data_IF_591135201977
#
_entry.id   IF_591135201977
#
_cell.length_a   1.000
_cell.length_b   1.000
_cell.length_c   1.000
_cell.angle_alpha   90.00
_cell.angle_beta   90.00
_cell.angle_gamma   90.00
#
_symmetry.space_group_name_H-M   'P 1'
#
loop_
_entity.id
_entity.type
_entity.pdbx_description
1 polymer ?
#
# COMPACT_ATOMS: atom_id res chain seq x y z
N UNK A 1 -11.94 -12.47 14.32
CA UNK A 1 -11.88 -11.17 12.99
C UNK A 1 -11.36 -9.99 13.87
N UNK A 2 -10.51 -9.95 14.15
CA UNK A 2 -10.36 -8.95 14.82
C UNK A 2 -10.16 -7.83 14.20
N UNK A 3 -11.27 -6.66 14.41
CA UNK A 3 -11.34 -5.23 13.82
C UNK A 3 -10.10 -4.73 13.86
N UNK A 4 -9.69 -4.31 12.08
CA UNK A 4 -8.50 -4.07 12.22
C UNK A 4 -8.74 -2.22 12.44
N UNK A 5 -7.58 -1.71 13.31
CA UNK A 5 -7.72 -0.53 13.82
C UNK A 5 -7.02 0.31 12.66
N UNK A 6 -6.80 1.33 13.21
CA UNK A 6 -6.13 2.66 12.34
C UNK A 6 -4.50 2.59 12.29
N UNK A 7 -4.36 2.00 13.56
CA UNK A 7 -2.80 1.44 13.63
C UNK A 7 -2.51 0.39 13.22
N UNK A 8 -2.76 -0.42 12.83
CA UNK A 8 -2.68 -2.02 12.35
C UNK A 8 -2.68 -1.03 10.82
N UNK A 9 -3.58 -0.57 10.34
CA UNK A 9 -3.63 -0.01 8.82
C UNK A 9 -2.38 0.60 8.68
N UNK A 10 -2.31 1.72 9.34
CA UNK A 10 -0.84 2.55 9.25
C UNK A 10 0.28 2.09 8.91
N UNK A 11 0.59 0.92 10.25
CA UNK A 11 1.55 -0.32 9.96
C UNK A 11 1.76 -0.94 8.90
N UNK A 12 0.43 -1.57 7.89
CA UNK A 12 0.76 -2.53 6.72
C UNK A 12 0.83 -1.64 5.28
N UNK A 13 0.42 -0.10 5.84
CA UNK A 13 0.65 1.49 4.42
C UNK A 13 2.29 1.69 4.74
N UNK A 14 2.70 1.85 6.13
CA UNK A 14 4.31 2.01 5.88
C UNK A 14 4.79 0.65 5.30
N UNK A 15 4.84 -0.83 5.56
CA UNK A 15 5.21 -1.73 5.33
C UNK A 15 4.87 -1.49 3.83
N UNK A 16 3.58 -1.24 2.83
CA UNK A 16 3.69 -0.94 1.67
C UNK A 16 4.31 -0.14 1.19
N UNK A 17 4.62 0.79 1.58
CA UNK A 17 5.43 1.79 0.97
C UNK A 17 7.11 1.44 1.20
N UNK A 18 7.29 1.04 1.97
CA UNK A 18 8.76 0.17 2.62
C UNK A 18 8.91 -0.57 0.63
N UNK A 19 8.02 -1.61 0.76
CA UNK A 19 8.16 -2.56 -0.31
C UNK A 19 7.56 -1.63 -1.83
N UNK A 20 7.12 -0.98 -1.64
CA UNK A 20 6.75 -0.14 -3.44
C UNK A 20 8.24 0.77 -3.41
N UNK A 21 8.91 1.26 -2.14
CA UNK A 21 9.66 1.70 -2.43
C UNK A 21 11.03 1.45 -2.98
N UNK A 22 11.41 -0.12 -2.22
CA UNK A 22 12.13 -1.24 -2.92
C UNK A 22 11.95 -1.37 -4.40
N UNK A 23 10.87 -1.70 -4.67
CA UNK A 23 10.00 -2.07 -6.02
C UNK A 23 10.60 -0.78 -7.26
N UNK A 24 10.65 0.02 -6.69
CA UNK A 24 10.84 1.15 -7.46
C UNK A 24 12.29 1.53 -7.68
N UNK A 25 13.13 1.42 -6.24
CA UNK A 25 14.83 1.23 -6.50
C UNK A 25 15.19 -0.07 -7.38
N UNK A 26 14.71 -1.17 -7.28
CA UNK A 26 14.86 -2.53 -8.54
C UNK A 26 14.82 -2.31 -9.89
N UNK A 27 12.97 -1.92 -9.88
CA UNK A 27 13.20 -1.14 -11.46
C UNK A 27 13.65 -0.28 -12.53
N UNK A 28 13.59 -1.16 -13.21
CA UNK A 28 15.16 -0.52 -14.49
C UNK A 28 14.24 0.61 -15.37
N UNK A 29 12.84 0.52 -15.59
CA UNK A 29 11.87 0.67 -16.59
C UNK A 29 11.56 2.41 -15.50
N UNK A 30 11.48 3.28 -16.41
CA UNK A 30 11.18 5.08 -15.99
C UNK A 30 9.63 4.80 -15.54
N UNK A 31 8.72 4.67 -16.41
CA UNK A 31 7.44 4.12 -16.51
C UNK A 31 6.81 3.26 -15.34
N UNK A 32 7.61 2.57 -15.10
CA UNK A 32 7.30 1.60 -13.89
C UNK A 32 7.53 2.71 -12.38
N UNK A 33 8.82 3.19 -12.69
CA UNK A 33 9.36 4.20 -11.48
C UNK A 33 8.08 4.86 -11.18
N UNK A 34 7.53 5.35 -12.37
CA UNK A 34 6.32 6.58 -11.78
C UNK A 34 5.27 5.91 -11.14
N UNK A 35 4.50 4.61 -11.64
CA UNK A 35 3.67 3.91 -11.58
C UNK A 35 3.92 3.56 -9.93
N UNK A 36 5.08 3.25 -9.47
CA UNK A 36 5.47 2.84 -8.19
C UNK A 36 5.46 4.42 -7.07
N UNK A 37 5.73 5.67 -7.89
CA UNK A 37 5.85 6.53 -7.30
C UNK A 37 4.37 7.66 -6.96
N UNK A 38 3.50 7.51 -7.82
CA UNK A 38 2.24 7.29 -8.08
C UNK A 38 1.43 6.34 -6.92
N UNK A 39 1.73 5.30 -6.56
CA UNK A 39 0.95 4.48 -6.08
C UNK A 39 1.35 4.92 -4.35
N UNK A 40 2.76 4.95 -4.54
CA UNK A 40 3.47 5.54 -3.07
C UNK A 40 2.97 7.19 -2.39
N UNK A 41 2.45 7.92 -3.84
CA UNK A 41 1.74 9.26 -3.49
C UNK A 41 0.75 9.52 -2.95
N UNK A 42 -0.50 8.29 -3.19
CA UNK A 42 -1.59 7.96 -2.86
C UNK A 42 -1.73 7.65 -2.09
N UNK A 43 -0.96 6.21 -1.26
CA UNK A 43 -0.97 5.87 -0.08
C UNK A 43 -0.06 6.90 1.17
N UNK A 44 0.37 7.54 0.84
CA UNK A 44 0.97 8.78 1.53
C UNK A 44 0.48 9.53 2.02
N UNK A 45 -0.84 10.32 1.01
CA UNK A 45 -1.61 10.93 0.84
C UNK A 45 -2.77 10.23 2.25
N UNK A 46 -3.06 9.15 2.00
CA UNK A 46 -4.24 8.41 2.89
C UNK A 46 -3.28 8.81 4.43
N UNK A 47 -2.06 8.23 4.54
CA UNK A 47 -1.31 8.17 5.64
C UNK A 47 -1.20 9.64 6.69
N UNK A 48 -1.19 10.68 5.60
CA UNK A 48 -1.01 11.89 6.44
C UNK A 48 -2.61 12.34 6.96
N UNK A 49 -3.83 11.93 5.96
CA UNK A 49 -4.86 12.42 6.62
C UNK A 49 -5.02 11.01 7.61
N UNK A 50 -4.66 10.05 7.85
CA UNK A 50 -4.91 9.20 9.22
C UNK A 50 -4.52 10.01 10.26
N UNK A 51 -3.02 9.85 10.03
CA UNK A 51 -2.27 10.58 11.32
C UNK A 51 -2.71 12.36 11.54
N UNK A 52 -3.52 12.93 10.80
CA UNK A 52 -4.84 14.38 11.02
C UNK A 52 -5.55 14.05 12.17
N UNK A 53 -5.86 12.20 12.17
CA UNK A 53 -6.64 12.00 13.23
C UNK A 53 -6.12 12.11 14.63
N UNK A 54 -6.84 12.17 15.94
CA UNK A 54 -6.07 11.84 17.13
C UNK A 54 -5.50 10.83 17.28
N UNK A 55 -3.91 10.54 17.75
CA UNK A 55 -3.62 8.80 18.29
C UNK A 55 -4.88 8.46 19.32
N UNK A 56 -5.67 9.13 19.86
CA UNK A 56 -7.22 8.53 20.37
C UNK A 56 -7.87 7.86 19.63
N UNK A 57 -8.11 8.33 18.29
CA UNK A 57 -8.99 7.81 17.39
C UNK A 57 -8.62 6.47 16.88
N UNK A 58 -7.26 6.35 17.10
CA UNK A 58 -6.34 5.12 16.37
C UNK A 58 -6.99 4.14 16.88
N UNK A 59 -7.98 3.72 17.87
CA UNK A 59 -8.65 2.46 18.24
C UNK A 59 -9.90 2.39 17.62
N UNK A 60 -10.06 3.19 17.01
CA UNK A 60 -11.34 3.00 16.01
C UNK A 60 -11.17 2.60 14.74
N UNK A 61 -12.34 1.28 14.49
CA UNK A 61 -12.05 0.75 13.38
C UNK A 61 -11.63 1.98 11.81
N UNK A 62 -10.65 1.19 11.31
CA UNK A 62 -9.98 1.60 10.39
C UNK A 62 -11.18 1.74 8.66
N UNK A 63 -12.02 3.15 7.95
CA UNK A 63 -12.51 3.52 7.43
C UNK A 63 -11.73 4.64 6.27
N UNK A 64 -12.03 3.44 5.32
CA UNK A 64 -10.96 4.34 3.78
C UNK A 64 -11.48 6.01 3.61
N UNK A 65 -10.98 7.04 3.94
CA UNK A 65 -11.54 7.95 3.40
C UNK A 65 -11.37 8.42 2.45
N UNK A 66 -10.59 8.13 1.77
CA UNK A 66 -10.05 8.24 0.50
C UNK A 66 -10.64 7.64 -0.91
N UNK A 67 -11.12 7.98 -1.77
CA UNK A 67 -11.93 6.93 -2.84
C UNK A 67 -10.53 6.61 -4.03
N UNK A 68 -9.29 7.48 -3.83
CA UNK A 68 -8.20 7.10 -4.35
C UNK A 68 -7.52 5.88 -3.73
N UNK A 69 -7.98 5.45 -2.74
CA UNK A 69 -7.59 4.02 -1.92
C UNK A 69 -7.93 2.41 -2.62
N UNK A 70 -9.05 2.87 -2.84
CA UNK A 70 -10.04 2.17 -3.95
C UNK A 70 -9.08 1.69 -5.23
N UNK A 71 -8.63 2.95 -5.37
CA UNK A 71 -7.99 3.20 -7.54
C UNK A 71 -6.78 2.36 -6.77
N UNK A 72 -5.87 2.74 -5.83
CA UNK A 72 -4.69 2.03 -5.77
C UNK A 72 -5.04 0.10 -5.04
N UNK A 73 -5.98 0.10 -4.15
CA UNK A 73 -6.27 -1.70 -4.21
C UNK A 73 -6.16 -2.34 -5.89
N UNK A 74 -6.75 -1.50 -6.39
CA UNK A 74 -6.74 -1.80 -8.20
C UNK A 74 -5.91 -1.79 -9.05
N UNK A 75 -4.87 -0.82 -8.47
CA UNK A 75 -3.70 -0.67 -9.23
C UNK A 75 -2.76 -2.12 -8.60
N UNK A 76 -3.03 -1.78 -7.39
CA UNK A 76 -1.69 -3.47 -6.58
C UNK A 76 -1.87 -3.95 -7.18
N UNK A 77 -3.78 -4.97 -7.66
CA UNK A 77 -3.67 -6.23 -7.69
C UNK A 77 -3.39 -6.52 -9.31
N UNK A 78 -3.41 -5.38 -10.15
CA UNK A 78 -3.19 -5.12 -11.51
C UNK A 78 -2.32 -5.78 -11.38
N UNK A 79 -1.21 -4.51 -10.58
CA UNK A 79 0.84 -5.06 -10.78
C UNK A 79 1.37 -6.29 -10.14
N UNK A 80 0.38 -6.99 -9.26
CA UNK A 80 1.03 -8.05 -8.58
C UNK A 80 1.56 -9.22 -9.62
N UNK A 81 0.38 -9.26 -10.78
CA UNK A 81 1.02 -10.03 -11.78
C UNK A 81 2.46 -9.96 -12.93
N UNK A 82 2.40 -8.33 -13.09
CA UNK A 82 3.42 -7.95 -13.60
C UNK A 82 4.92 -7.29 -12.76
N UNK A 83 4.67 -7.31 -11.21
CA UNK A 83 5.70 -7.23 -10.60
C UNK A 83 6.81 -8.42 -10.96
N UNK A 84 6.77 -9.75 -11.34
CA UNK A 84 7.72 -10.53 -12.01
C UNK A 84 8.20 -10.53 -12.85
N UNK A 85 7.87 -9.10 -13.59
CA UNK A 85 8.76 -8.90 -14.94
C UNK A 85 9.40 -7.42 -14.62
N UNK A 86 9.50 -6.76 -13.73
CA UNK A 86 9.91 -5.77 -13.14
C UNK A 86 10.87 -5.51 -11.96
N UNK A 87 10.23 -6.43 -11.10
CA UNK A 87 11.06 -6.64 -10.10
C UNK A 87 11.76 -8.37 -9.85
N UNK A 88 13.72 -7.92 -9.56
CA UNK A 88 14.27 -9.06 -10.17
C UNK A 88 14.47 -9.78 -8.27
N UNK A 89 14.26 -8.86 -7.51
CA UNK A 89 14.56 -9.67 -6.20
C UNK A 89 12.98 -10.43 -5.97
N UNK A 90 12.85 -11.96 -5.67
CA UNK A 90 12.28 -12.69 -4.99
C UNK A 90 11.66 -12.26 -4.06
N UNK A 91 12.57 -11.79 -2.92
CA UNK A 91 12.13 -11.12 -1.49
C UNK A 91 11.42 -10.07 -1.87
N UNK A 92 11.67 -8.77 -2.44
CA UNK A 92 10.62 -8.14 -3.07
C UNK A 92 8.85 -8.47 -3.00
N UNK A 93 9.22 -9.18 -4.17
CA UNK A 93 8.38 -10.10 -4.78
C UNK A 93 6.76 -10.91 -3.61
N UNK A 94 7.13 -11.61 -2.78
CA UNK A 94 7.31 -12.41 -1.71
C UNK A 94 6.50 -11.95 -0.94
N UNK A 95 6.94 -10.63 -0.22
CA UNK A 95 6.63 -9.69 0.57
C UNK A 95 5.35 -8.49 -0.27
N UNK A 96 5.61 -8.52 -1.55
CA UNK A 96 4.40 -7.37 -2.18
C UNK A 96 3.04 -8.62 -2.08
N UNK A 97 3.26 -10.15 -2.22
CA UNK A 97 2.48 -10.94 -2.67
C UNK A 97 1.78 -11.12 -1.25
N UNK A 98 2.30 -11.21 -0.09
CA UNK A 98 1.67 -11.33 1.10
C UNK A 98 0.99 -10.04 1.91
N UNK A 99 1.87 -8.61 1.02
CA UNK A 99 1.03 -7.46 1.86
C UNK A 99 -0.29 -6.47 1.05
N UNK A 100 -0.49 -7.07 -0.49
CA UNK A 100 -0.94 -6.74 -1.53
C UNK A 100 -2.27 -6.71 -0.92
N UNK A 101 -2.66 -8.12 -0.94
CA UNK A 101 -4.43 -8.57 -0.15
C UNK A 101 -4.19 -8.03 1.36
N UNK A 102 -3.47 -8.39 1.91
CA UNK A 102 -3.79 -7.52 3.31
C UNK A 102 -4.16 -5.95 3.62
N UNK A 103 -3.82 -5.42 2.72
CA UNK A 103 -4.01 -3.82 2.11
C UNK A 103 -5.09 -3.77 1.38
N UNK A 104 -5.40 -4.85 0.62
CA UNK A 104 -6.96 -4.18 -0.15
C UNK A 104 -8.11 -4.75 0.89
N UNK A 105 -7.88 -5.83 1.54
CA UNK A 105 -8.88 -6.01 2.68
C UNK A 105 -8.91 -4.88 3.56
N UNK A 106 -8.08 -4.16 3.63
CA UNK A 106 -8.32 -2.95 4.65
C UNK A 106 -9.33 -1.76 3.73
N UNK A 107 -8.66 -2.11 2.65
CA UNK A 107 -9.36 -0.79 1.88
C UNK A 107 -10.62 -0.66 0.95
N UNK A 108 -11.00 -2.20 1.61
CA UNK A 108 -13.04 -2.07 1.20
C UNK A 108 -13.62 -2.48 1.85
N UNK A 109 -13.05 -2.45 3.46
CA UNK A 109 -14.17 -2.45 4.62
C UNK A 109 -15.41 -1.35 4.68
#
# INVERSE_FOLDING_TARGET
MSEKNVGDALHIFYELNEVLSDAYWETNDINQKDHFFAMKGILQDELDELHKLSLQDHVYSYEPMNPSLMQLSNKLRTLLPELNQYVYRPQTLNRFADLIPSACELFEL
#
